data_IF_183237375232
#
_entry.id   IF_183237375232
#
_cell.length_a   1.000
_cell.length_b   1.000
_cell.length_c   1.000
_cell.angle_alpha   90.00
_cell.angle_beta   90.00
_cell.angle_gamma   90.00
#
_symmetry.space_group_name_H-M   'P 1'
#
loop_
_entity.id
_entity.type
_entity.pdbx_description
1 polymer ?
#
# COMPACT_ATOMS: atom_id res chain seq x y z
N UNK A 1 14.97 -16.88 29.79
CA UNK A 1 15.37 -16.55 27.89
C UNK A 1 13.97 -15.64 27.70
N UNK A 2 13.85 -14.49 27.54
CA UNK A 2 12.46 -13.51 27.49
C UNK A 2 12.38 -13.62 25.59
N UNK A 3 11.42 -13.95 25.24
CA UNK A 3 11.00 -13.82 23.89
C UNK A 3 10.59 -12.68 23.61
N UNK A 4 11.63 -11.71 22.81
CA UNK A 4 11.04 -10.63 21.92
C UNK A 4 9.91 -10.81 21.36
N UNK A 5 8.55 -10.25 22.03
CA UNK A 5 7.14 -10.51 21.16
C UNK A 5 7.40 -8.92 20.04
N UNK A 6 8.04 -9.06 19.19
CA UNK A 6 8.15 -8.02 18.31
C UNK A 6 6.79 -7.97 17.32
N UNK A 7 5.37 -8.49 17.73
CA UNK A 7 3.86 -7.72 17.83
C UNK A 7 4.09 -6.67 18.37
N UNK A 8 4.13 -5.48 17.31
CA UNK A 8 3.26 -4.03 18.72
C UNK A 8 1.93 -4.33 18.49
N UNK A 9 2.11 -3.98 20.30
CA UNK A 9 0.34 -4.08 20.36
C UNK A 9 -0.14 -2.84 19.58
N UNK A 10 -1.01 -3.49 18.89
CA UNK A 10 -1.85 -3.02 17.77
C UNK A 10 -2.90 -2.32 18.49
N UNK A 11 -3.11 -1.31 18.78
CA UNK A 11 -4.34 -0.33 19.34
C UNK A 11 -5.45 -0.51 17.92
N UNK A 12 -6.63 -1.25 18.60
CA UNK A 12 -7.36 -1.64 17.94
C UNK A 12 -8.85 -0.45 17.90
N UNK A 13 -8.51 0.59 18.53
CA UNK A 13 -9.15 1.77 18.40
C UNK A 13 -9.81 2.11 17.35
N UNK A 14 -10.23 1.74 16.22
CA UNK A 14 -10.53 1.51 14.89
C UNK A 14 -11.55 0.62 13.88
N UNK A 15 -11.35 1.28 13.06
CA UNK A 15 -12.84 0.37 12.61
C UNK A 15 -12.92 -1.54 12.43
N UNK A 16 -13.94 -2.31 12.21
CA UNK A 16 -13.58 -3.40 12.77
C UNK A 16 -12.99 -3.75 11.37
N UNK A 17 -12.69 -5.13 11.14
CA UNK A 17 -12.39 -5.65 9.42
C UNK A 17 -13.21 -6.17 8.41
N UNK A 18 -14.40 -6.02 8.95
CA UNK A 18 -15.48 -6.01 8.38
C UNK A 18 -16.51 -4.62 8.16
N UNK A 19 -16.27 -4.15 8.91
CA UNK A 19 -16.64 -2.00 8.33
C UNK A 19 -15.28 -1.90 7.03
N UNK A 20 -14.20 -2.14 7.17
CA UNK A 20 -13.19 -1.77 6.25
C UNK A 20 -13.17 -2.56 5.09
N UNK A 21 -13.53 -3.93 5.10
CA UNK A 21 -13.75 -4.25 3.72
C UNK A 21 -15.12 -4.34 3.23
N UNK A 22 -15.91 -3.69 3.82
CA UNK A 22 -17.62 -2.90 3.32
C UNK A 22 -17.29 -1.46 2.57
N UNK A 23 -16.40 -0.66 3.55
CA UNK A 23 -15.67 0.30 3.07
C UNK A 23 -15.29 0.21 1.76
N UNK A 24 -13.84 -0.86 1.87
CA UNK A 24 -13.22 -0.53 0.55
C UNK A 24 -13.66 -1.83 -0.14
N UNK A 25 -14.67 -2.39 -0.57
CA UNK A 25 -15.77 -3.45 -1.04
C UNK A 25 -16.30 -2.36 -2.46
N UNK A 26 -15.93 -1.26 -2.99
CA UNK A 26 -16.28 -0.80 -4.02
C UNK A 26 -15.00 -0.14 -4.83
N UNK A 27 -15.51 0.11 -6.16
CA UNK A 27 -14.35 -0.30 -7.37
C UNK A 27 -13.92 1.05 -7.12
N UNK A 28 -14.65 2.75 -7.22
CA UNK A 28 -14.43 4.05 -7.22
C UNK A 28 -13.36 4.14 -5.77
N UNK A 29 -13.74 3.33 -4.92
CA UNK A 29 -13.04 3.39 -3.55
C UNK A 29 -11.53 3.08 -3.55
N UNK A 30 -11.45 1.78 -4.12
CA UNK A 30 -10.45 1.37 -4.30
C UNK A 30 -9.51 2.25 -5.45
N UNK A 31 -9.60 2.77 -6.76
CA UNK A 31 -9.01 3.45 -7.72
C UNK A 31 -9.09 5.05 -6.89
N UNK A 32 -9.69 5.68 -6.06
CA UNK A 32 -9.10 6.83 -5.63
C UNK A 32 -7.60 6.27 -4.39
N UNK A 33 -7.51 5.07 -3.96
CA UNK A 33 -6.60 4.83 -3.20
C UNK A 33 -5.71 4.51 -4.04
N UNK A 34 -5.49 3.70 -5.43
CA UNK A 34 -4.31 3.86 -6.27
C UNK A 34 -4.03 5.05 -7.13
N UNK A 35 -4.79 5.86 -7.12
CA UNK A 35 -4.61 7.07 -7.72
C UNK A 35 -4.18 8.22 -6.64
N UNK A 36 -4.05 8.43 -5.42
CA UNK A 36 -3.39 8.86 -4.39
C UNK A 36 -2.27 7.94 -3.92
N UNK A 37 -1.87 6.74 -3.85
CA UNK A 37 -0.93 5.85 -4.37
C UNK A 37 0.01 6.15 -5.27
N UNK A 38 0.18 6.56 -6.58
CA UNK A 38 0.84 6.68 -7.53
C UNK A 38 1.46 8.32 -7.53
N UNK A 39 0.48 8.65 -7.08
CA UNK A 39 1.16 10.43 -6.67
C UNK A 39 2.17 10.47 -5.97
N UNK A 40 1.89 9.91 -4.82
CA UNK A 40 3.15 9.30 -3.83
C UNK A 40 4.00 8.79 -4.33
N UNK A 41 4.17 7.71 -5.31
CA UNK A 41 5.14 6.54 -5.42
C UNK A 41 5.69 7.21 -6.66
N UNK A 42 5.27 8.38 -7.34
CA UNK A 42 6.03 9.07 -8.56
C UNK A 42 7.10 9.89 -7.85
N UNK A 43 7.60 9.99 -6.79
CA UNK A 43 8.28 10.84 -5.61
C UNK A 43 9.31 10.45 -4.62
N UNK A 44 9.69 8.90 -4.95
CA UNK A 44 10.61 8.42 -4.02
C UNK A 44 10.12 7.93 -2.86
N UNK A 45 10.69 6.45 -2.76
CA UNK A 45 10.32 5.68 -1.64
C UNK A 45 10.82 6.03 -0.39
N UNK A 46 10.18 7.40 0.15
CA UNK A 46 10.88 8.02 1.61
C UNK A 46 9.47 8.08 2.51
N UNK A 47 9.05 6.63 2.72
CA UNK A 47 8.59 6.47 4.21
C UNK A 47 8.99 7.12 5.13
N UNK A 48 10.28 7.20 5.49
CA UNK A 48 10.91 8.06 6.41
C UNK A 48 11.22 9.65 6.40
N UNK A 49 10.68 10.15 5.65
CA UNK A 49 10.95 11.71 5.54
C UNK A 49 9.18 11.97 5.70
N UNK A 50 8.13 11.32 5.27
CA UNK A 50 6.84 10.98 5.58
C UNK A 50 6.09 12.53 4.32
N UNK A 51 6.30 13.16 3.49
CA UNK A 51 6.78 14.04 2.66
C UNK A 51 5.85 13.47 1.65
N UNK A 52 4.59 13.05 1.95
CA UNK A 52 3.07 12.63 0.96
C UNK A 52 2.63 13.75 0.27
N UNK A 53 2.60 13.79 -1.07
CA UNK A 53 2.58 14.94 -1.77
C UNK A 53 0.59 14.77 -1.31
N UNK A 54 -0.37 15.54 -1.21
CA UNK A 54 -1.87 15.56 -1.42
C UNK A 54 -2.08 15.82 -2.87
N UNK A 55 -3.32 15.53 -2.93
CA UNK A 55 -4.15 15.81 -4.43
C UNK A 55 -4.95 16.73 -4.11
N UNK A 56 -5.44 18.06 -4.90
CA UNK A 56 -6.65 18.52 -5.10
C UNK A 56 -7.74 18.07 -5.25
N UNK A 57 -9.01 17.94 -4.75
CA UNK A 57 -10.31 17.50 -5.04
C UNK A 57 -10.15 17.32 -6.63
N UNK A 58 -10.00 18.25 -7.44
CA UNK A 58 -10.22 18.25 -8.83
C UNK A 58 -9.35 17.33 -9.47
N UNK A 59 -7.73 17.16 -8.96
CA UNK A 59 -7.10 16.64 -9.55
C UNK A 59 -7.52 14.70 -9.35
N UNK A 60 -7.61 14.48 -7.77
CA UNK A 60 -8.04 13.61 -7.75
C UNK A 60 -9.15 12.88 -8.43
N UNK A 61 -10.38 13.49 -8.19
CA UNK A 61 -11.60 13.30 -8.96
C UNK A 61 -11.63 13.48 -10.53
N UNK A 62 -10.66 13.82 -11.33
CA UNK A 62 -10.25 13.64 -12.80
C UNK A 62 -9.64 12.87 -12.95
N UNK A 63 -8.19 12.38 -11.80
CA UNK A 63 -7.42 10.84 -12.10
C UNK A 63 -8.37 9.73 -12.16
N UNK A 64 -9.74 9.67 -11.02
CA UNK A 64 -10.81 9.17 -10.86
C UNK A 64 -11.13 8.58 -12.05
N UNK A 65 -11.72 9.80 -13.22
CA UNK A 65 -12.75 9.88 -13.74
C UNK A 65 -13.90 9.65 -13.23
N UNK A 66 -14.35 10.37 -12.16
CA UNK A 66 -15.89 10.31 -11.96
C UNK A 66 -16.31 11.97 -12.26
N UNK A 67 -17.19 12.12 -12.80
CA UNK A 67 -17.81 13.40 -13.62
C UNK A 67 -18.84 13.71 -12.12
N UNK A 68 -19.47 12.90 -12.04
CA UNK A 68 -20.43 13.03 -10.81
C UNK A 68 -19.61 13.94 -9.25
N UNK A 69 -19.49 15.06 -9.21
CA UNK A 69 -19.28 16.07 -7.55
C UNK A 69 -19.48 15.46 -6.39
N UNK A 70 -21.14 14.57 -5.99
CA UNK A 70 -21.81 14.44 -5.74
C UNK A 70 -21.43 13.05 -4.93
N UNK A 71 -21.48 12.11 -6.22
CA UNK A 71 -20.71 10.58 -6.32
C UNK A 71 -19.22 10.82 -5.61
N UNK A 72 -18.49 11.32 -6.53
CA UNK A 72 -17.00 11.33 -5.79
C UNK A 72 -17.11 11.95 -4.50
N UNK A 73 -17.67 13.09 -3.95
CA UNK A 73 -17.86 13.38 -2.38
C UNK A 73 -17.97 12.61 -1.58
N UNK A 74 -19.08 11.89 -1.72
CA UNK A 74 -19.57 10.65 -0.56
C UNK A 74 -18.47 9.12 -1.16
N UNK A 75 -17.81 9.16 -2.03
CA UNK A 75 -16.73 8.27 -1.96
C UNK A 75 -15.07 8.44 -1.15
N UNK A 76 -14.93 9.76 -1.40
CA UNK A 76 -13.50 10.32 -0.91
C UNK A 76 -14.00 10.49 0.70
N UNK A 77 -15.37 10.98 1.57
CA UNK A 77 -15.65 11.00 2.63
C UNK A 77 -15.67 9.39 3.12
N UNK A 78 -16.27 8.82 2.87
CA UNK A 78 -16.41 7.17 3.07
C UNK A 78 -14.86 6.61 3.79
N UNK A 79 -13.96 6.92 3.13
CA UNK A 79 -12.47 6.74 3.03
C UNK A 79 -11.50 7.54 4.09
N UNK A 80 -12.78 8.55 4.84
CA UNK A 80 -12.00 9.22 5.76
C UNK A 80 -12.50 9.08 6.85
N UNK A 81 -11.48 8.96 8.22
CA UNK A 81 -10.33 9.71 8.42
C UNK A 81 -9.16 8.08 8.11
N UNK A 82 -9.87 6.63 7.84
CA UNK A 82 -8.79 6.02 8.56
C UNK A 82 -7.92 5.89 6.82
N UNK A 83 -8.74 5.72 5.95
CA UNK A 83 -7.95 5.04 4.68
C UNK A 83 -6.91 6.52 4.29
N UNK A 84 -7.66 7.53 4.03
CA UNK A 84 -7.65 8.98 3.80
C UNK A 84 -7.83 9.80 4.65
N UNK A 85 -6.34 10.89 4.62
CA UNK A 85 -6.68 12.28 5.46
C UNK A 85 -6.83 13.31 4.15
N UNK A 86 -7.53 14.28 4.30
CA UNK A 86 -7.60 15.35 3.90
C UNK A 86 -6.70 16.61 4.74
N UNK A 87 -6.15 17.26 4.28
CA UNK A 87 -5.10 18.68 4.60
C UNK A 87 -5.56 19.74 3.96
N UNK A 88 -4.78 20.87 4.32
CA UNK A 88 -4.64 22.00 3.48
C UNK A 88 -4.54 21.85 2.30
N UNK A 89 -3.74 21.29 1.53
CA UNK A 89 -3.06 21.32 0.72
C UNK A 89 -3.89 19.98 -0.52
N UNK A 90 -5.22 19.41 -0.03
CA UNK A 90 -6.11 18.08 -0.78
C UNK A 90 -5.90 17.17 0.29
N UNK A 91 -5.38 15.98 -0.56
CA UNK A 91 -6.20 14.65 0.50
C UNK A 91 -4.58 13.90 -0.69
N UNK A 92 -4.82 13.08 0.85
CA UNK A 92 -3.47 12.17 0.59
C UNK A 92 -4.09 10.52 1.52
N UNK A 93 -2.73 9.62 1.33
CA UNK A 93 -3.35 8.53 2.06
C UNK A 93 -2.60 8.62 3.46
N UNK A 94 -3.24 7.99 4.49
CA UNK A 94 -2.86 7.34 5.63
C UNK A 94 -2.08 6.45 5.81
N UNK A 95 -1.72 5.92 6.67
CA UNK A 95 -0.95 5.13 7.43
C UNK A 95 -1.62 3.87 6.89
N UNK A 96 -2.52 3.15 6.98
CA UNK A 96 -3.52 2.89 6.79
C UNK A 96 -3.67 2.75 5.27
N UNK A 97 -4.23 3.43 4.93
CA UNK A 97 -4.36 3.62 3.53
C UNK A 97 -3.15 3.41 2.57
N UNK A 98 -1.67 3.49 2.86
CA UNK A 98 -0.65 2.92 2.27
C UNK A 98 -0.72 1.56 2.43
N UNK A 99 -1.01 1.06 3.07
CA UNK A 99 -0.83 -0.42 3.73
C UNK A 99 -1.31 -0.99 2.68
N UNK A 100 -2.38 -0.96 2.70
CA UNK A 100 -3.82 -1.34 1.81
C UNK A 100 -3.98 -1.12 0.34
N UNK A 101 -2.93 0.19 -0.21
CA UNK A 101 -2.69 0.46 -1.44
C UNK A 101 -1.78 -0.40 -1.99
N UNK A 102 -0.87 -0.80 -0.82
CA UNK A 102 0.21 -1.84 -1.17
C UNK A 102 0.09 -3.37 -1.67
N UNK A 103 -1.07 -3.72 -0.54
CA UNK A 103 -2.06 -5.10 -1.06
C UNK A 103 -2.14 -4.91 -2.04
N UNK A 104 -3.33 -3.87 -2.27
CA UNK A 104 -3.89 -3.98 -3.75
C UNK A 104 -3.00 -3.57 -4.99
N UNK A 105 -1.87 -3.46 -5.01
CA UNK A 105 -1.23 -3.48 -5.93
C UNK A 105 -0.67 -4.12 -6.08
N UNK A 106 0.06 -5.29 -5.07
CA UNK A 106 0.71 -6.32 -5.13
C UNK A 106 -0.48 -7.57 -5.77
N UNK A 107 -1.88 -7.68 -5.52
CA UNK A 107 -2.29 -8.60 -5.92
C UNK A 107 -3.47 -8.30 -6.88
N UNK A 108 -3.12 -7.23 -8.03
CA UNK A 108 -3.67 -6.30 -9.12
C UNK A 108 -2.76 -6.02 -10.09
N UNK A 109 -1.42 -6.27 -9.46
CA UNK A 109 -0.66 -6.01 -10.98
C UNK A 109 0.78 -6.28 -10.67
N UNK A 110 1.30 -7.26 -9.45
CA UNK A 110 2.77 -8.02 -9.92
C UNK A 110 2.31 -8.50 -10.67
N UNK A 111 3.41 -8.66 -12.37
CA UNK A 111 3.71 -10.08 -12.79
C UNK A 111 4.60 -10.67 -11.53
N UNK A 112 3.87 -12.42 -11.78
CA UNK A 112 4.75 -12.81 -10.62
C UNK A 112 6.38 -13.12 -11.74
N UNK A 113 6.84 -12.29 -11.11
CA UNK A 113 8.51 -11.95 -11.44
C UNK A 113 8.99 -13.42 -10.95
N UNK A 114 8.61 -14.14 -11.63
CA UNK A 114 10.30 -15.67 -11.47
C UNK A 114 11.60 -14.94 -11.84
N UNK A 115 12.36 -14.29 -10.65
CA UNK A 115 13.10 -13.64 -11.05
C UNK A 115 14.78 -14.76 -9.55
N UNK A 116 15.30 -15.39 -10.50
CA UNK A 116 16.51 -15.83 -9.90
C UNK A 116 18.16 -14.79 -10.37
N UNK A 117 18.75 -14.87 -9.06
CA UNK A 117 19.84 -14.13 -9.13
C UNK A 117 21.25 -15.09 -8.62
N UNK A 118 22.15 -15.34 -8.69
CA UNK A 118 23.28 -15.98 -8.21
C UNK A 118 23.97 -14.92 -7.34
N UNK A 119 24.21 -15.27 -6.08
CA UNK A 119 25.11 -14.60 -5.00
C UNK A 119 26.42 -14.37 -5.19
N UNK A 120 27.05 -15.22 -5.85
CA UNK A 120 28.60 -14.96 -6.07
C UNK A 120 28.89 -15.76 -4.67
N UNK A 121 28.70 -16.22 -3.74
CA UNK A 121 28.93 -17.06 -2.55
C UNK A 121 28.51 -18.14 -2.60
N UNK A 122 29.50 -19.36 -1.73
CA UNK A 122 28.71 -20.56 -1.41
C UNK A 122 28.40 -20.71 -0.48
N UNK A 123 27.33 -21.77 -0.02
CA UNK A 123 26.75 -21.94 1.59
C UNK A 123 28.10 -22.35 2.49
N UNK A 124 28.25 -21.33 3.49
CA UNK A 124 29.11 -21.96 4.53
C UNK A 124 29.02 -23.17 5.06
N UNK A 125 27.82 -23.90 5.17
CA UNK A 125 27.29 -25.52 5.95
C UNK A 125 27.94 -26.21 5.08
N UNK A 126 27.65 -26.35 3.50
CA UNK A 126 27.83 -27.08 2.77
C UNK A 126 28.23 -26.95 1.32
N UNK A 127 28.95 -25.90 1.37
CA UNK A 127 29.88 -25.63 0.23
C UNK A 127 28.82 -25.42 -1.20
N UNK A 128 27.75 -25.47 -1.34
CA UNK A 128 26.68 -25.20 -2.65
C UNK A 128 26.62 -24.17 -3.25
N UNK A 129 26.84 -23.56 -4.18
CA UNK A 129 26.32 -22.11 -4.68
C UNK A 129 25.32 -22.02 -4.58
N UNK A 130 24.91 -20.55 -3.95
CA UNK A 130 23.75 -20.13 -3.47
C UNK A 130 23.36 -18.83 -4.34
N UNK A 131 21.71 -18.93 -4.17
CA UNK A 131 20.75 -18.11 -5.13
C UNK A 131 19.70 -17.62 -4.61
N UNK A 132 19.86 -16.35 -5.07
CA UNK A 132 17.99 -15.51 -4.49
C UNK A 132 17.31 -15.48 -5.54
N UNK A 133 16.39 -16.25 -4.97
CA UNK A 133 14.71 -16.56 -5.80
C UNK A 133 13.79 -15.71 -5.58
N UNK A 134 12.86 -15.52 -6.28
CA UNK A 134 11.62 -14.61 -5.61
C UNK A 134 10.65 -15.12 -6.34
N UNK A 135 10.17 -16.06 -5.78
CA UNK A 135 8.95 -16.72 -5.78
C UNK A 135 7.69 -16.93 -4.68
N UNK A 136 6.36 -16.55 -5.33
CA UNK A 136 4.93 -16.51 -4.48
C UNK A 136 5.10 -15.12 -3.83
N UNK A 137 6.00 -14.30 -3.96
CA UNK A 137 6.13 -12.64 -3.18
C UNK A 137 6.95 -13.36 -2.13
N UNK A 138 8.10 -14.53 -2.45
CA UNK A 138 9.22 -14.43 -0.64
C UNK A 138 10.27 -14.74 -1.20
N UNK A 139 11.24 -13.73 -0.98
CA UNK A 139 12.61 -14.09 -1.08
C UNK A 139 13.03 -16.00 -0.64
N UNK A 140 13.31 -16.40 -1.20
CA UNK A 140 14.01 -17.50 -0.52
C UNK A 140 15.82 -17.46 -1.29
N UNK A 141 16.22 -18.25 -0.38
CA UNK A 141 18.00 -18.33 -0.77
C UNK A 141 18.44 -19.49 -0.20
N UNK A 142 18.56 -20.26 -1.79
CA UNK A 142 18.72 -21.78 -2.23
C UNK A 142 20.05 -21.99 -2.54
#
# INVERSE_FOLDING_TARGET
MSLTRLVPDIDLEGITPDEAFSILGNEIRLDIIRALWQAGAARQYDDVRGDTRSMSFSELRGEVGVDDNGKFNYHISELMPQFVRQTDDGYRLSGAGKRIARTVIAVSGAEDVDLSADLGMDCPLCESPMTAAYRDQWLRIE
#
